data_IF_985437756382
#
_entry.id   IF_985437756382
#
_cell.length_a   1.000
_cell.length_b   1.000
_cell.length_c   1.000
_cell.angle_alpha   90.00
_cell.angle_beta   90.00
_cell.angle_gamma   90.00
#
_symmetry.space_group_name_H-M   'P 1'
#
loop_
_entity.id
_entity.type
_entity.pdbx_description
1 polymer ?
#
# COMPACT_ATOMS: atom_id res chain seq x y z
N UNK A 1 -3.44 3.39 18.33
CA UNK A 1 -2.15 2.48 18.25
C UNK A 1 -1.24 1.97 17.17
N UNK A 2 -0.26 2.63 16.61
CA UNK A 2 0.14 1.91 15.16
C UNK A 2 1.30 0.75 15.92
N UNK A 3 0.70 -0.24 15.57
CA UNK A 3 1.16 -2.00 15.10
C UNK A 3 2.79 -1.71 14.70
N UNK A 4 4.04 -1.47 15.13
CA UNK A 4 4.99 -2.26 14.42
C UNK A 4 5.11 -3.03 13.47
N UNK A 5 5.51 -2.07 12.17
CA UNK A 5 5.54 -3.12 10.96
C UNK A 5 6.85 -3.80 10.70
N UNK A 6 6.32 -4.89 10.90
CA UNK A 6 7.52 -5.94 10.57
C UNK A 6 7.78 -6.45 9.13
N UNK A 7 8.71 -7.00 8.54
CA UNK A 7 9.25 -7.77 7.64
C UNK A 7 8.14 -8.86 7.75
N UNK A 8 7.79 -8.99 6.60
CA UNK A 8 7.10 -10.81 6.91
C UNK A 8 5.63 -10.69 7.35
N UNK A 9 4.79 -9.72 7.64
CA UNK A 9 3.90 -9.68 8.24
C UNK A 9 2.80 -9.44 7.00
N UNK A 10 1.84 -10.04 7.41
CA UNK A 10 0.34 -10.01 6.33
C UNK A 10 -0.08 -8.19 6.22
N UNK A 11 -0.14 -7.87 4.61
CA UNK A 11 -0.73 -6.23 4.78
C UNK A 11 -2.28 -6.09 5.48
N UNK A 12 -2.37 -5.15 5.82
CA UNK A 12 -3.52 -4.62 6.51
C UNK A 12 -4.49 -4.39 5.35
N UNK A 13 -5.84 -4.62 5.69
CA UNK A 13 -6.88 -3.73 4.60
C UNK A 13 -6.44 -2.79 4.12
N UNK A 14 -6.03 -1.56 5.03
CA UNK A 14 -5.83 -0.17 4.56
C UNK A 14 -4.36 -0.11 3.89
N UNK A 15 -3.50 -0.55 4.29
CA UNK A 15 -2.47 -0.82 3.26
C UNK A 15 -2.10 -1.66 2.27
N UNK A 16 -3.40 -2.48 1.72
CA UNK A 16 -3.64 -3.14 0.65
C UNK A 16 -4.01 -2.36 -0.34
N UNK A 17 -5.45 -1.67 0.09
CA UNK A 17 -5.98 -0.74 -0.32
C UNK A 17 -5.46 0.51 -1.09
N UNK A 18 -3.98 1.52 0.15
CA UNK A 18 -3.62 2.35 -0.50
C UNK A 18 -2.35 1.49 -1.77
N UNK A 19 -1.96 0.70 -1.66
CA UNK A 19 -1.12 -0.35 -2.51
C UNK A 19 -1.32 -0.60 -3.81
N UNK A 20 -3.20 -0.57 -3.74
CA UNK A 20 -3.61 -0.68 -4.92
C UNK A 20 -3.98 0.35 -5.36
N UNK A 21 -4.24 1.47 -4.88
CA UNK A 21 -4.40 2.90 -5.41
C UNK A 21 -2.82 3.50 -6.40
N UNK A 22 -1.45 2.92 -5.76
CA UNK A 22 -0.41 3.21 -6.14
C UNK A 22 -0.66 2.47 -7.35
N UNK A 23 -0.74 1.21 -7.59
CA UNK A 23 -0.66 0.03 -8.59
C UNK A 23 -1.51 0.71 -10.26
N UNK A 24 -2.74 1.22 -9.63
CA UNK A 24 -3.53 2.13 -10.42
C UNK A 24 -2.59 3.66 -11.31
N UNK A 25 -1.92 4.19 -10.40
CA UNK A 25 -1.27 5.38 -10.88
C UNK A 25 -1.79 6.60 -9.93
N UNK A 26 -2.50 6.24 -8.94
CA UNK A 26 -2.97 7.09 -8.05
C UNK A 26 -1.90 7.27 -7.08
N UNK A 27 -2.00 8.80 -6.85
CA UNK A 27 -1.06 10.04 -5.77
C UNK A 27 -1.56 9.78 -4.43
N UNK A 28 -0.69 9.74 -3.66
CA UNK A 28 -1.12 9.77 -2.10
C UNK A 28 -2.35 10.72 -2.09
N UNK A 29 -2.75 12.13 -2.55
CA UNK A 29 -3.78 13.09 -2.32
C UNK A 29 -5.24 12.10 -2.95
N UNK A 30 -4.76 11.37 -4.05
CA UNK A 30 -5.75 11.19 -4.85
C UNK A 30 -6.51 9.88 -3.72
N UNK A 31 -5.89 9.09 -4.03
CA UNK A 31 -6.01 8.30 -2.82
C UNK A 31 -6.66 8.53 -1.38
N UNK A 32 -6.12 9.62 -0.76
CA UNK A 32 -6.88 9.82 0.51
C UNK A 32 -8.19 10.36 0.23
N UNK A 33 -8.55 11.27 -0.71
CA UNK A 33 -9.97 11.51 -1.23
C UNK A 33 -10.80 10.36 -1.50
N UNK A 34 -10.26 9.55 -2.01
CA UNK A 34 -11.01 8.27 -2.63
C UNK A 34 -11.35 7.51 -1.01
N UNK A 35 -10.33 7.14 -0.42
CA UNK A 35 -10.75 6.63 0.81
C UNK A 35 -10.88 7.76 2.23
N UNK A 36 -11.30 8.88 2.10
CA UNK A 36 -11.50 9.55 3.10
C UNK A 36 -10.83 9.39 4.20
N UNK A 37 -9.25 9.09 3.84
CA UNK A 37 -8.53 9.44 4.92
C UNK A 37 -7.39 10.75 4.87
N UNK A 38 -6.73 11.23 5.81
CA UNK A 38 -5.35 11.68 5.46
C UNK A 38 -4.26 11.53 4.71
N UNK A 39 -4.15 12.61 3.88
CA UNK A 39 -2.77 12.13 2.97
C UNK A 39 -1.54 11.44 4.02
N UNK A 40 -1.53 12.09 5.19
CA UNK A 40 -0.28 11.30 6.08
C UNK A 40 -0.47 10.15 6.24
N UNK A 41 -1.94 9.77 6.77
CA UNK A 41 -1.95 8.14 6.85
C UNK A 41 -2.19 7.31 6.06
N UNK A 42 -2.19 8.01 4.78
CA UNK A 42 -2.22 6.96 3.57
C UNK A 42 -0.43 6.96 3.46
N UNK A 43 0.35 7.63 3.29
CA UNK A 43 1.75 7.75 3.28
C UNK A 43 2.44 6.70 4.31
N UNK A 44 1.75 6.84 5.71
CA UNK A 44 1.83 6.15 6.30
C UNK A 44 2.04 4.43 6.05
N UNK A 45 0.52 4.40 5.48
CA UNK A 45 0.18 2.77 5.20
C UNK A 45 1.17 2.68 4.08
N UNK A 46 1.46 3.44 3.07
CA UNK A 46 2.41 2.77 2.41
C UNK A 46 3.69 2.72 2.74
N UNK A 47 4.19 3.24 3.57
CA UNK A 47 5.78 3.35 3.90
C UNK A 47 5.49 1.94 5.04
N UNK A 48 4.54 1.56 5.73
CA UNK A 48 4.18 -0.09 6.56
C UNK A 48 4.36 -0.87 5.39
N UNK A 49 3.32 -0.86 4.50
CA UNK A 49 3.25 -1.61 3.05
C UNK A 49 4.26 -2.37 2.57
N UNK A 50 5.41 -1.34 2.45
CA UNK A 50 7.04 -1.36 2.08
C UNK A 50 7.64 -2.20 2.96
N UNK A 51 7.62 -2.04 4.13
CA UNK A 51 8.16 -2.34 5.50
C UNK A 51 8.11 -3.90 5.01
N UNK A 52 6.50 -4.02 5.17
CA UNK A 52 6.01 -5.35 5.12
C UNK A 52 6.39 -6.70 3.96
N UNK A 53 6.28 -5.90 3.18
CA UNK A 53 6.47 -6.80 1.71
C UNK A 53 8.45 -6.72 1.71
N UNK A 54 9.36 -5.64 2.73
CA UNK A 54 10.75 -5.89 2.02
C UNK A 54 11.24 -5.51 0.87
N UNK A 55 10.10 -3.95 -0.02
CA UNK A 55 10.54 -3.32 0.00
C UNK A 55 11.22 -1.98 -0.24
N UNK A 56 12.07 -1.66 -1.07
CA UNK A 56 13.18 -0.62 -0.95
C UNK A 56 12.11 0.86 -1.74
N UNK A 57 11.40 0.67 -2.31
CA UNK A 57 10.15 1.63 -2.91
C UNK A 57 8.64 1.92 -3.15
N UNK A 58 7.67 2.56 -3.01
CA UNK A 58 6.64 2.45 -3.47
C UNK A 58 5.96 1.41 -4.67
N UNK A 59 7.14 1.83 -5.84
CA UNK A 59 7.06 0.83 -7.07
C UNK A 59 7.35 -0.49 -6.50
N UNK A 60 8.74 -0.35 -6.36
CA UNK A 60 8.98 -1.66 -6.10
C UNK A 60 7.83 -2.97 -4.90
N UNK A 61 7.24 -2.53 -3.84
CA UNK A 61 5.74 -2.70 -3.25
C UNK A 61 5.06 -3.06 -4.19
N UNK A 62 4.75 -2.41 -5.00
CA UNK A 62 3.55 -2.41 -5.97
C UNK A 62 3.91 -3.85 -7.10
N UNK A 63 5.36 -3.69 -7.42
CA UNK A 63 5.82 -5.22 -8.16
C UNK A 63 5.67 -6.57 -7.59
N UNK A 64 5.95 -6.51 -6.05
CA UNK A 64 5.73 -7.36 -4.91
C UNK A 64 4.91 -7.75 -4.89
N UNK A 65 3.86 -6.90 -4.51
CA UNK A 65 2.13 -7.35 -4.55
C UNK A 65 1.43 -7.97 -5.60
N UNK A 66 1.86 -7.42 -6.47
CA UNK A 66 1.33 -8.18 -7.76
C UNK A 66 2.02 -9.24 -7.73
N UNK A 67 2.87 -9.48 -7.90
CA UNK A 67 4.53 -10.66 -7.75
C UNK A 67 3.59 -12.01 -7.24
N UNK A 68 2.90 -11.55 -5.62
CA UNK A 68 2.77 -11.90 -4.85
C UNK A 68 1.39 -12.72 -4.76
N UNK A 69 0.53 -12.10 -5.76
CA UNK A 69 -1.16 -12.35 -5.61
C UNK A 69 -1.71 -11.47 -4.75
N UNK A 70 -1.09 -10.55 -3.90
CA UNK A 70 -1.71 -9.29 -3.46
C UNK A 70 -2.85 -8.43 -3.73
N UNK A 71 -2.28 -8.15 -5.24
CA UNK A 71 -2.88 -7.12 -6.04
C UNK A 71 -3.21 -7.76 -7.32
N UNK A 72 -4.71 -7.41 -7.69
CA UNK A 72 -5.35 -7.73 -8.70
C UNK A 72 -4.91 -6.25 -9.32
N UNK A 73 -4.94 -6.24 -10.38
CA UNK A 73 -5.78 -4.91 -11.29
C UNK A 73 -6.68 -4.81 -12.44
N UNK A 74 -7.35 -6.51 -12.25
CA UNK A 74 -8.03 -7.46 -13.46
C UNK A 74 -9.39 -6.89 -12.38
N UNK A 75 -9.62 -6.53 -11.44
CA UNK A 75 -11.07 -6.33 -10.67
C UNK A 75 -10.75 -4.72 -10.24
N UNK A 76 -10.86 -3.85 -11.67
CA UNK A 76 -11.38 -2.58 -12.16
C UNK A 76 -12.49 -2.18 -13.30
#
# INVERSE_FOLDING_TARGET
MSTPSALGQPLTPTQLECLTGVARGETSPEIAARTYRARDTVDDAIRHACTRLGARTRAHAVALGITRGLINLEDA
#
